data_IF_487784299254
#
_entry.id   IF_487784299254
#
_cell.length_a   1.000
_cell.length_b   1.000
_cell.length_c   1.000
_cell.angle_alpha   90.00
_cell.angle_beta   90.00
_cell.angle_gamma   90.00
#
_symmetry.space_group_name_H-M   'P 1'
#
loop_
_entity.id
_entity.type
_entity.pdbx_description
1 polymer ?
#
# COMPACT_ATOMS: atom_id res chain seq x y z
N UNK A 1 -14.48 3.45 -17.23
CA UNK A 1 -13.26 3.94 -17.07
C UNK A 1 -12.25 2.70 -16.33
N UNK A 2 -11.23 2.65 -17.05
CA UNK A 2 -10.11 1.80 -16.24
C UNK A 2 -9.40 2.48 -15.14
N UNK A 3 -9.65 1.23 -14.11
CA UNK A 3 -9.23 1.42 -13.03
C UNK A 3 -7.14 1.73 -12.91
N UNK A 4 -6.62 2.50 -13.10
CA UNK A 4 -5.32 2.67 -13.02
C UNK A 4 -4.71 2.41 -12.06
N UNK A 5 -4.66 1.21 -12.20
CA UNK A 5 -3.55 0.15 -11.09
C UNK A 5 -2.67 -0.15 -11.88
N UNK A 6 -1.22 0.18 -11.23
CA UNK A 6 0.79 -0.32 -11.57
C UNK A 6 0.96 -1.44 -10.66
N UNK A 7 1.69 -1.92 -11.19
CA UNK A 7 2.67 -3.23 -10.44
C UNK A 7 4.14 -2.44 -9.97
N UNK A 8 3.62 -2.18 -8.82
CA UNK A 8 4.96 -1.36 -8.31
C UNK A 8 5.99 -1.76 -7.65
N UNK A 9 7.00 -2.04 -7.78
CA UNK A 9 8.07 -3.16 -6.85
C UNK A 9 7.57 -2.86 -4.96
N UNK A 10 7.68 -3.56 -4.48
CA UNK A 10 7.36 -2.99 -3.10
C UNK A 10 9.02 -2.11 -2.35
N UNK A 11 9.68 -2.07 -3.17
CA UNK A 11 10.91 -0.87 -2.63
C UNK A 11 10.77 -0.09 -2.98
N UNK A 12 10.07 0.37 -3.91
CA UNK A 12 9.35 1.66 -4.38
C UNK A 12 8.18 2.31 -3.72
N UNK A 13 7.75 1.43 -2.94
CA UNK A 13 6.17 1.51 -2.09
C UNK A 13 6.83 2.54 -1.33
N UNK A 14 5.81 3.91 -1.16
CA UNK A 14 6.11 5.10 -0.16
C UNK A 14 4.85 5.03 1.08
N UNK A 15 5.12 5.64 1.86
CA UNK A 15 4.18 6.50 3.09
C UNK A 15 3.07 6.90 1.99
N UNK A 16 1.80 6.57 2.59
CA UNK A 16 0.88 7.30 2.09
C UNK A 16 0.06 6.63 0.63
N UNK A 17 0.80 5.94 -0.15
CA UNK A 17 0.99 5.31 -1.12
C UNK A 17 -0.26 4.29 -1.15
N UNK A 18 -1.44 4.62 -1.98
CA UNK A 18 -3.27 3.85 -2.12
C UNK A 18 -2.42 2.40 -2.72
N UNK A 19 -2.63 1.37 -1.96
CA UNK A 19 -2.72 0.26 -2.78
C UNK A 19 -3.75 -0.62 -2.51
N UNK A 20 -4.25 -1.63 -3.78
CA UNK A 20 -5.40 -2.39 -3.60
C UNK A 20 -4.41 -3.93 -2.97
N UNK A 21 -5.22 -4.72 -2.00
CA UNK A 21 -4.93 -5.95 -1.31
C UNK A 21 -6.52 -6.88 -2.25
N UNK A 22 -5.61 -7.57 -3.12
CA UNK A 22 -6.84 -7.89 -4.40
C UNK A 22 -7.70 -9.03 -3.38
N UNK A 23 -8.11 -8.87 -2.10
CA UNK A 23 -9.28 -9.44 -1.59
C UNK A 23 -10.37 -8.40 -1.34
N UNK A 24 -11.88 -8.51 -0.40
CA UNK A 24 -12.75 -7.45 -0.53
C UNK A 24 -12.03 -6.29 0.65
N UNK A 25 -11.22 -6.19 0.92
CA UNK A 25 -10.60 -5.04 1.65
C UNK A 25 -10.69 -4.02 1.14
N UNK A 26 -10.91 -3.52 0.03
CA UNK A 26 -11.13 -2.37 -0.56
C UNK A 26 -9.52 -1.28 -0.53
N UNK A 27 -9.52 -0.25 -0.59
CA UNK A 27 -8.55 0.53 -0.70
C UNK A 27 -8.12 0.87 0.47
N UNK A 28 -6.34 0.29 0.48
CA UNK A 28 -5.65 0.67 1.85
C UNK A 28 -4.42 1.71 1.46
N UNK A 29 -4.76 2.56 2.64
CA UNK A 29 -2.95 3.28 2.79
C UNK A 29 -2.32 2.78 3.39
N UNK A 30 -1.08 3.11 2.57
CA UNK A 30 0.31 2.92 3.53
C UNK A 30 0.52 4.05 4.76
N UNK A 31 0.85 3.20 5.68
CA UNK A 31 1.00 4.16 6.97
C UNK A 31 2.78 3.65 7.31
N UNK A 32 3.13 3.08 6.88
CA UNK A 32 4.73 2.61 7.37
C UNK A 32 4.99 1.58 6.37
N UNK A 33 6.69 1.70 6.50
CA UNK A 33 7.26 0.54 6.42
C UNK A 33 8.45 0.16 5.87
N UNK A 34 8.60 -1.22 6.77
CA UNK A 34 9.88 -1.68 7.38
C UNK A 34 10.46 -2.03 6.07
N UNK A 35 11.90 -2.12 6.12
CA UNK A 35 12.46 -2.27 5.50
C UNK A 35 12.99 -4.04 6.08
N UNK A 36 13.43 -5.05 5.46
CA UNK A 36 14.38 -6.27 6.23
C UNK A 36 15.52 -6.02 6.85
N UNK A 37 15.69 -6.41 7.94
CA UNK A 37 16.57 -6.31 9.14
C UNK A 37 17.63 -7.29 9.28
N UNK A 38 18.66 -7.08 9.45
CA UNK A 38 19.52 -8.61 9.46
C UNK A 38 19.49 -9.71 8.14
N UNK A 39 18.97 -10.86 8.91
CA UNK A 39 19.29 -11.61 7.44
C UNK A 39 17.50 -12.05 6.73
N UNK A 40 16.98 -11.12 7.24
CA UNK A 40 15.23 -11.36 6.85
C UNK A 40 15.31 -10.83 4.89
N UNK A 41 14.56 -11.30 4.56
CA UNK A 41 13.97 -10.98 2.96
C UNK A 41 12.68 -10.21 2.99
N UNK A 42 11.98 -10.07 4.26
CA UNK A 42 10.68 -9.57 4.49
C UNK A 42 10.65 -8.00 5.10
N UNK A 43 9.77 -7.40 3.93
CA UNK A 43 9.37 -6.09 4.59
C UNK A 43 8.47 -6.28 5.47
N UNK A 44 7.95 -5.56 6.03
CA UNK A 44 6.40 -5.13 6.88
C UNK A 44 5.88 -3.88 6.24
N UNK A 45 4.57 -3.85 5.84
CA UNK A 45 3.88 -2.66 5.30
C UNK A 45 2.45 -2.57 6.79
N UNK A 46 2.55 -1.82 7.02
CA UNK A 46 1.83 -1.18 7.83
C UNK A 46 0.82 -0.78 6.82
N UNK A 47 -0.32 -1.04 7.23
CA UNK A 47 -1.94 -0.21 6.19
C UNK A 47 -3.34 -0.29 7.01
N UNK A 48 -3.74 0.76 6.39
CA UNK A 48 -4.82 1.32 7.28
C UNK A 48 -5.62 1.21 5.88
N UNK A 49 -7.38 1.00 5.81
CA UNK A 49 -8.37 0.94 5.53
C UNK A 49 -8.98 2.15 5.20
N UNK A 50 -9.06 2.69 3.89
CA UNK A 50 -9.91 3.72 3.71
C UNK A 50 -11.23 3.63 3.73
N UNK A 51 -11.77 2.46 3.63
CA UNK A 51 -13.41 2.27 3.57
C UNK A 51 -14.43 2.67 5.28
N UNK A 52 -14.89 3.26 5.17
CA UNK A 52 -16.18 4.01 6.19
C UNK A 52 -16.28 3.10 7.40
N UNK A 53 -16.37 1.91 7.15
CA UNK A 53 -16.39 0.69 8.27
C UNK A 53 -15.70 0.37 9.28
N UNK A 54 -14.32 0.96 8.98
CA UNK A 54 -13.00 -0.31 9.47
C UNK A 54 -11.63 0.63 9.81
N UNK A 55 -11.98 2.23 9.40
CA UNK A 55 -10.60 2.98 9.57
C UNK A 55 -9.62 3.08 10.82
N UNK A 56 -10.11 1.65 11.57
CA UNK A 56 -8.84 1.61 12.31
C UNK A 56 -8.32 0.53 12.50
N UNK A 57 -8.52 0.02 11.58
CA UNK A 57 -7.73 -1.47 11.72
C UNK A 57 -6.33 -1.45 11.02
N UNK A 58 -4.90 -1.40 11.45
CA UNK A 58 -3.82 -1.33 11.34
C UNK A 58 -3.64 -3.12 11.06
N UNK A 59 -3.37 -2.88 9.51
CA UNK A 59 -3.37 -4.54 9.16
C UNK A 59 -1.76 -4.64 9.07
N UNK A 60 -0.95 -5.45 9.14
CA UNK A 60 0.58 -5.68 9.01
C UNK A 60 0.39 -6.33 7.79
N UNK A 61 1.29 -6.38 6.40
CA UNK A 61 1.37 -7.03 5.81
C UNK A 61 2.89 -7.36 5.41
N UNK A 62 3.55 -8.87 5.25
CA UNK A 62 4.48 -8.74 5.00
C UNK A 62 4.79 -9.23 3.52
N UNK A 63 5.57 -8.85 3.07
CA UNK A 63 6.69 -9.23 1.25
C UNK A 63 7.60 -9.95 1.22
N UNK A 64 8.40 -10.59 0.52
CA UNK A 64 9.43 -10.74 0.05
C UNK A 64 9.86 -9.66 -0.71
N UNK A 65 11.32 -9.77 -0.63
CA UNK A 65 12.18 -8.63 -1.26
C UNK A 65 12.25 -9.16 -3.16
N UNK A 66 11.54 -7.90 -4.04
CA UNK A 66 11.26 -8.45 -5.58
C UNK A 66 9.91 -8.56 -5.88
N UNK A 67 9.11 -8.38 -4.51
CA UNK A 67 7.54 -8.80 -4.77
C UNK A 67 7.02 -7.64 -5.45
N UNK A 68 6.28 -7.07 -5.64
CA UNK A 68 5.17 -5.99 -6.69
C UNK A 68 3.96 -6.08 -5.91
N UNK A 69 3.57 -5.44 -5.62
CA UNK A 69 2.03 -4.31 -5.03
C UNK A 69 1.49 -3.93 -5.87
N UNK A 70 0.03 -3.78 -6.00
CA UNK A 70 -0.46 -2.83 -6.86
C UNK A 70 -1.01 -1.31 -6.30
N UNK A 71 -0.53 -0.60 -6.85
CA UNK A 71 -0.35 0.69 -6.51
C UNK A 71 -1.42 1.58 -7.25
N UNK A 72 -2.74 2.28 -6.46
CA UNK A 72 -3.12 3.06 -7.62
C UNK A 72 -2.12 4.23 -7.77
N UNK A 73 -2.11 4.55 -9.31
CA UNK A 73 -2.13 5.71 -9.45
C UNK A 73 -2.71 6.79 -10.48
N UNK A 74 -2.92 8.06 -9.46
CA UNK A 74 -3.66 9.04 -10.00
C UNK A 74 -4.99 9.03 -9.33
N UNK A 75 -5.55 10.75 -8.97
CA UNK A 75 -4.55 11.68 -9.21
C UNK A 75 -3.77 12.44 -7.95
N UNK A 76 -2.99 13.14 -8.30
CA UNK A 76 -2.59 14.27 -7.74
C UNK A 76 -4.30 14.96 -7.38
N UNK A 77 -4.05 15.00 -5.99
CA UNK A 77 -4.97 16.48 -5.51
C UNK A 77 -4.66 17.50 -6.04
N UNK A 78 -5.46 18.04 -6.61
CA UNK A 78 -4.85 19.01 -7.70
C UNK A 78 -5.12 19.94 -6.27
N UNK A 79 -4.34 20.59 -5.64
CA UNK A 79 -4.76 21.72 -4.64
C UNK A 79 -5.20 22.43 -5.11
N UNK A 80 -6.31 22.45 -4.66
CA UNK A 80 -7.30 23.37 -4.67
C UNK A 80 -7.55 24.52 -4.36
N UNK A 81 -7.30 25.76 -4.00
CA UNK A 81 -6.78 26.71 -3.25
C UNK A 81 -8.40 27.29 -2.37
#
# INVERSE_FOLDING_TARGET
MERNTVATPIEDLKEHDLITNGHELGLLRVKSIEPPSGNSTLYKVEVVGLDATDLSKHITMTFYQGSTVQVQQGGAVTRLH
#
